data_IF_894214874335
#
_entry.id   IF_894214874335
#
_cell.length_a   1.000
_cell.length_b   1.000
_cell.length_c   1.000
_cell.angle_alpha   90.00
_cell.angle_beta   90.00
_cell.angle_gamma   90.00
#
_symmetry.space_group_name_H-M   'P 1'
#
loop_
_entity.id
_entity.type
_entity.pdbx_description
1 polymer ?
#
# COMPACT_ATOMS: atom_id res chain seq x y z
N UNK A 1 10.28 28.48 16.23
CA UNK A 1 8.75 28.55 15.64
C UNK A 1 8.91 27.37 16.31
N UNK A 2 7.84 26.70 17.47
CA UNK A 2 7.21 26.09 18.03
C UNK A 2 6.65 25.05 17.25
N UNK A 3 7.17 23.90 17.17
CA UNK A 3 6.32 22.99 16.08
C UNK A 3 4.54 22.86 16.74
N UNK A 4 3.95 23.17 16.15
CA UNK A 4 2.34 22.65 16.28
C UNK A 4 2.42 21.35 16.87
N UNK A 5 2.00 21.14 18.34
CA UNK A 5 1.72 20.02 18.71
C UNK A 5 0.25 19.94 19.01
N UNK A 6 -0.06 18.67 18.62
CA UNK A 6 -1.81 17.96 18.31
C UNK A 6 -2.51 17.11 17.20
N UNK A 7 -3.36 16.33 17.37
CA UNK A 7 -3.82 15.25 16.25
C UNK A 7 -3.53 15.92 15.26
N UNK A 8 -3.64 16.86 14.74
CA UNK A 8 -3.46 16.99 13.13
C UNK A 8 -2.20 16.66 12.75
N UNK A 9 -1.54 18.08 13.70
CA UNK A 9 0.20 18.00 13.15
C UNK A 9 0.86 16.56 13.24
N UNK A 10 0.27 15.87 14.16
CA UNK A 10 0.85 13.95 14.92
C UNK A 10 0.23 13.29 13.55
N UNK A 11 -0.76 13.48 12.81
CA UNK A 11 -1.64 12.78 11.78
C UNK A 11 -0.53 12.70 10.91
N UNK A 12 -0.30 14.27 10.08
CA UNK A 12 0.63 14.85 9.18
C UNK A 12 1.80 14.42 9.02
N UNK A 13 2.47 14.37 10.11
CA UNK A 13 4.40 13.66 10.37
C UNK A 13 3.73 12.33 10.28
N UNK A 14 2.90 11.83 10.87
CA UNK A 14 2.68 10.19 10.76
C UNK A 14 3.11 10.02 9.38
N UNK A 15 1.75 10.42 8.61
CA UNK A 15 1.84 10.06 7.12
C UNK A 15 3.22 10.07 6.35
N UNK A 16 3.85 11.50 6.77
CA UNK A 16 4.98 11.78 5.92
C UNK A 16 5.69 10.47 6.43
N UNK A 17 6.09 10.00 7.46
CA UNK A 17 7.28 8.93 7.93
C UNK A 17 6.93 7.61 7.24
N UNK A 18 5.64 7.43 7.09
CA UNK A 18 5.27 6.02 6.27
C UNK A 18 5.36 6.30 5.11
N UNK A 19 5.36 7.60 4.46
CA UNK A 19 5.53 8.07 2.52
C UNK A 19 7.51 8.06 2.90
N UNK A 20 7.84 8.55 3.76
CA UNK A 20 9.27 8.50 3.68
C UNK A 20 10.04 6.88 3.99
N UNK A 21 9.02 6.25 4.88
CA UNK A 21 10.08 4.69 4.79
C UNK A 21 10.21 3.96 3.66
N UNK A 22 8.53 4.08 2.73
CA UNK A 22 8.96 3.45 1.41
C UNK A 22 8.99 4.10 0.52
N UNK A 23 10.16 5.28 0.67
CA UNK A 23 10.35 6.12 -0.44
C UNK A 23 9.37 6.24 -1.30
N UNK A 24 7.89 6.76 -1.05
CA UNK A 24 7.22 6.96 -1.77
C UNK A 24 6.53 8.39 -1.90
N UNK A 25 6.28 9.09 -3.18
CA UNK A 25 5.91 10.76 -2.95
C UNK A 25 4.07 10.64 -3.80
N UNK A 26 3.06 10.44 -3.02
CA UNK A 26 1.89 10.81 -3.06
C UNK A 26 0.57 11.09 -2.04
N UNK A 27 -0.30 11.80 -2.44
CA UNK A 27 -1.22 12.03 -1.58
C UNK A 27 -2.58 11.19 -1.80
N UNK A 28 -2.34 9.78 -0.95
CA UNK A 28 -3.41 9.03 -1.22
C UNK A 28 -3.47 7.93 0.50
N UNK A 29 -4.87 7.52 0.83
CA UNK A 29 -4.93 7.03 1.90
C UNK A 29 -4.05 5.66 2.27
N UNK A 30 -4.01 5.83 3.39
CA UNK A 30 -3.01 4.51 4.10
C UNK A 30 -4.01 3.75 4.54
N UNK A 31 -3.86 1.73 4.18
CA UNK A 31 -4.57 1.35 4.95
C UNK A 31 -3.76 -0.07 5.30
N UNK A 32 -3.28 -0.43 6.30
CA UNK A 32 -2.35 -1.60 6.67
C UNK A 32 -3.23 -3.19 6.91
N UNK A 33 -3.05 -3.64 6.15
CA UNK A 33 -3.80 -5.04 5.84
C UNK A 33 -2.57 -6.08 6.40
N UNK A 34 -1.74 -6.00 7.95
CA UNK A 34 -1.16 -6.50 7.58
C UNK A 34 -1.27 -8.05 8.26
N UNK A 35 -2.20 -8.69 8.52
CA UNK A 35 -3.01 -9.98 8.33
C UNK A 35 -3.20 -11.11 7.46
N UNK A 36 -3.45 -10.11 6.26
CA UNK A 36 -4.22 -10.33 5.25
C UNK A 36 -3.08 -11.34 3.74
N UNK A 37 -3.32 -12.09 3.26
CA UNK A 37 -2.36 -12.84 2.59
C UNK A 37 -3.16 -12.07 1.37
N UNK A 38 -1.65 -11.75 0.58
CA UNK A 38 -2.25 -10.96 -0.63
C UNK A 38 -1.15 -11.49 -2.20
N UNK A 39 -0.92 -11.05 -3.17
CA UNK A 39 -0.11 -11.53 -4.14
C UNK A 39 -0.48 -10.12 -5.16
N UNK A 40 0.36 -9.84 -5.71
CA UNK A 40 0.50 -9.55 -7.31
C UNK A 40 0.57 -9.96 -8.65
N UNK A 41 -0.62 -9.76 -9.45
CA UNK A 41 -0.63 -10.07 -11.08
C UNK A 41 -0.40 -9.25 -11.77
N UNK A 42 -0.15 -9.43 -12.91
CA UNK A 42 0.00 -9.08 -13.78
C UNK A 42 -1.20 -9.35 -15.22
N UNK A 43 -1.38 -9.03 -16.06
CA UNK A 43 -2.40 -9.50 -16.83
C UNK A 43 -2.34 -8.41 -18.20
N UNK A 44 -1.79 -8.73 -19.21
CA UNK A 44 -1.47 -7.25 -20.45
C UNK A 44 -1.01 -6.39 -19.60
N UNK A 45 -1.72 -4.98 -19.96
CA UNK A 45 -1.70 -3.60 -19.77
C UNK A 45 -2.06 -3.39 -18.18
N UNK A 46 -2.28 -4.19 -17.14
CA UNK A 46 -2.65 -4.42 -15.94
C UNK A 46 -2.04 -5.15 -15.00
N UNK A 47 -1.79 -3.97 -13.70
CA UNK A 47 -1.32 -5.05 -12.09
C UNK A 47 -2.71 -4.86 -11.12
N UNK A 48 -3.20 -5.92 -10.91
CA UNK A 48 -3.44 -6.17 -9.75
C UNK A 48 -3.41 -6.66 -8.61
N UNK A 49 -3.77 -5.69 -7.34
CA UNK A 49 -3.25 -6.21 -5.92
C UNK A 49 -4.38 -7.13 -5.76
N UNK A 50 -4.49 -8.48 -5.54
CA UNK A 50 -5.40 -9.37 -4.87
C UNK A 50 -4.36 -9.67 -3.55
N UNK A 51 -5.89 -9.66 -2.66
CA UNK A 51 -5.57 -9.74 -1.62
C UNK A 51 -7.20 -10.92 -0.53
N UNK A 52 -6.46 -11.50 -0.04
CA UNK A 52 -7.66 -12.37 0.98
C UNK A 52 -8.23 -12.30 2.27
N UNK A 53 -9.44 -12.03 2.46
CA UNK A 53 -9.90 -11.42 3.69
C UNK A 53 -10.11 -12.31 4.72
N UNK A 54 -9.66 -12.31 5.82
CA UNK A 54 -9.96 -13.40 7.14
C UNK A 54 -11.08 -14.19 6.38
N UNK A 55 -12.12 -14.02 6.15
CA UNK A 55 -12.70 -14.53 5.80
C UNK A 55 -12.75 -15.49 4.26
N UNK A 56 -11.77 -15.48 4.10
CA UNK A 56 -11.24 -16.15 2.81
C UNK A 56 -11.91 -15.56 1.39
N UNK A 57 -12.93 -14.32 1.69
CA UNK A 57 -13.10 -13.59 -0.01
C UNK A 57 -11.74 -13.10 -0.46
N UNK A 58 -11.31 -12.89 -1.63
CA UNK A 58 -10.66 -12.32 -2.33
C UNK A 58 -11.27 -11.35 -2.81
N UNK A 59 -10.20 -10.00 -2.83
CA UNK A 59 -10.44 -9.04 -2.77
C UNK A 59 -9.45 -8.78 -4.54
N UNK A 60 -9.75 -7.83 -5.51
CA UNK A 60 -8.92 -7.26 -6.70
C UNK A 60 -8.83 -5.88 -6.56
N UNK A 61 -7.55 -4.97 -6.84
CA UNK A 61 -7.84 -4.28 -6.79
C UNK A 61 -6.75 -2.90 -8.12
N UNK A 62 -6.79 -2.48 -8.96
CA UNK A 62 -6.27 -2.32 -9.90
C UNK A 62 -5.06 -1.18 -9.53
N UNK A 63 -4.04 -1.54 -9.27
CA UNK A 63 -2.40 -0.86 -9.28
C UNK A 63 -2.58 0.26 -10.35
N UNK A 64 -2.08 1.79 -9.25
CA UNK A 64 -2.09 2.60 -9.88
C UNK A 64 -0.53 2.56 -10.78
N UNK A 65 -0.82 2.84 -11.74
CA UNK A 65 1.17 3.25 -12.21
C UNK A 65 1.24 4.82 -12.37
N UNK A 66 2.90 5.23 -11.84
CA UNK A 66 3.72 6.54 -12.45
C UNK A 66 4.43 5.99 -13.42
N UNK A 67 4.52 6.81 -14.33
CA UNK A 67 4.65 6.91 -15.83
C UNK A 67 5.29 5.48 -16.55
N UNK A 68 3.87 4.95 -16.42
CA UNK A 68 4.02 3.42 -16.90
C UNK A 68 4.33 2.15 -15.70
N UNK A 69 4.97 2.51 -14.57
CA UNK A 69 5.93 1.41 -13.51
C UNK A 69 4.49 1.55 -12.44
N UNK A 70 4.59 0.13 -12.40
CA UNK A 70 3.40 -0.29 -10.93
C UNK A 70 3.96 0.50 -10.00
N UNK A 71 3.03 1.03 -8.87
CA UNK A 71 3.39 1.71 -7.63
C UNK A 71 3.70 0.92 -6.43
N UNK A 72 4.51 -0.18 -6.42
CA UNK A 72 5.04 -1.15 -5.62
C UNK A 72 5.99 -0.64 -4.74
N UNK A 73 6.11 -0.55 -3.50
CA UNK A 73 7.43 -0.38 -3.09
C UNK A 73 7.59 -1.17 -1.76
N UNK A 74 8.50 -1.51 -2.11
CA UNK A 74 9.43 -3.17 -0.84
C UNK A 74 10.21 -2.27 -0.10
N UNK A 75 10.24 -3.06 1.15
CA UNK A 75 11.16 -3.08 2.34
C UNK A 75 11.31 -4.29 2.54
N UNK A 76 12.23 -4.14 3.73
CA UNK A 76 12.12 -5.38 4.58
C UNK A 76 11.48 -6.56 4.55
N UNK A 77 10.56 -5.73 5.01
CA UNK A 77 9.73 -6.53 6.35
C UNK A 77 8.11 -6.52 5.79
N UNK A 78 7.85 -5.27 4.95
CA UNK A 78 6.74 -4.67 4.41
C UNK A 78 6.72 -4.73 3.26
N UNK A 79 5.64 -4.81 2.34
CA UNK A 79 5.15 -4.24 0.97
C UNK A 79 4.45 -3.22 1.30
N UNK A 80 4.45 -1.84 -0.07
CA UNK A 80 3.00 -0.91 0.36
C UNK A 80 2.77 -0.77 -1.32
N UNK A 81 0.88 -1.08 -1.82
CA UNK A 81 1.16 -0.99 -3.12
C UNK A 81 -0.05 -0.20 -3.02
N UNK A 82 0.21 1.15 -4.16
CA UNK A 82 -0.82 1.73 -4.79
C UNK A 82 -1.86 1.42 -5.30
N UNK A 83 -2.82 1.10 -4.90
CA UNK A 83 -3.97 0.44 -5.77
C UNK A 83 -5.50 1.22 -5.81
N UNK A 84 -6.18 1.35 -6.42
CA UNK A 84 -7.81 2.01 -6.73
C UNK A 84 -8.99 1.45 -6.03
N UNK A 85 -9.54 1.71 -5.01
CA UNK A 85 -10.37 1.10 -4.39
C UNK A 85 -11.26 1.86 -4.11
N UNK A 86 -12.42 2.42 -4.55
CA UNK A 86 -12.97 4.03 -4.57
C UNK A 86 -12.32 5.51 -4.97
N UNK A 87 -11.16 4.77 -4.37
CA UNK A 87 -10.42 6.39 -3.94
C UNK A 87 -8.68 5.61 -4.35
N UNK A 88 -7.62 6.46 -4.50
CA UNK A 88 -5.81 5.83 -4.56
C UNK A 88 -6.20 5.70 -2.72
N UNK A 89 -5.26 4.14 -2.27
CA UNK A 89 -4.90 3.89 -1.62
C UNK A 89 -3.48 3.07 -1.34
N UNK A 90 -3.07 3.81 -0.73
CA UNK A 90 -1.26 2.72 -0.27
C UNK A 90 -1.58 1.44 0.53
N UNK A 91 -1.96 0.39 -0.01
CA UNK A 91 -2.19 -0.73 1.06
C UNK A 91 -0.93 -1.52 1.67
N UNK A 92 -0.55 -1.31 3.07
CA UNK A 92 0.57 -1.96 3.33
C UNK A 92 0.06 -3.48 4.24
N UNK A 93 1.28 -4.23 3.35
CA UNK A 93 1.25 -5.85 3.31
C UNK A 93 2.64 -6.41 4.35
N UNK A 94 2.52 -7.36 5.11
CA UNK A 94 3.76 -8.38 5.68
C UNK A 94 4.05 -8.80 4.03
N UNK A 95 5.61 -8.85 3.96
CA UNK A 95 6.38 -9.31 2.78
C UNK A 95 5.98 -11.36 3.37
N UNK A 96 6.11 -11.34 4.59
CA UNK A 96 6.25 -12.84 4.98
C UNK A 96 4.00 -13.46 4.66
N UNK A 97 3.68 -12.53 3.84
CA UNK A 97 2.38 -13.08 3.88
C UNK A 97 1.76 -12.99 2.38
N UNK A 98 3.22 -12.69 1.49
CA UNK A 98 2.93 -12.46 -0.34
C UNK A 98 2.76 -14.10 -0.40
N UNK A 99 1.31 -14.53 -1.61
CA UNK A 99 1.71 -16.09 -2.30
C UNK A 99 2.19 -16.09 -3.55
N UNK A 100 2.73 -15.05 -4.18
CA UNK A 100 3.36 -14.85 -5.41
C UNK A 100 5.14 -15.10 -5.08
N UNK A 101 5.44 -15.22 -3.74
CA UNK A 101 6.63 -16.43 -3.73
C UNK A 101 6.77 -17.93 -3.41
N UNK A 102 5.68 -18.43 -3.83
CA UNK A 102 6.15 -19.77 -3.98
C UNK A 102 6.92 -20.14 -5.34
#
# INVERSE_FOLDING_TARGET
MAKEKGPVADFVQTRKRINDYFGCEGDFFIHPLLDFEWAVREDEDFTFLCYWTTEGKKIDAVVVKKSGTPMIYKTKDYTMVVAIDCVKIGFIFRNGKNQTQQ
#
